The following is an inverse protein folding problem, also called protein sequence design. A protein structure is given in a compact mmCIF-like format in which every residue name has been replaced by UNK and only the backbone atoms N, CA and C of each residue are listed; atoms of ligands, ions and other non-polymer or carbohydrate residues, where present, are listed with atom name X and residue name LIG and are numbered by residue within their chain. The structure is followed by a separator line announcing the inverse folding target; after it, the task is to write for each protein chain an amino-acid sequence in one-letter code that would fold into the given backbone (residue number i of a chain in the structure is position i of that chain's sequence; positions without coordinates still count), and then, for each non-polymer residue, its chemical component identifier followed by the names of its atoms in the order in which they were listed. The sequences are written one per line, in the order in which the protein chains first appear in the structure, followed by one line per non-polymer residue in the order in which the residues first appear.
data_IF_516480043325
#
_entry.id   IF_516480043325
#
_cell.length_a   1.000
_cell.length_b   1.000
_cell.length_c   1.000
_cell.angle_alpha   90.00
_cell.angle_beta   90.00
_cell.angle_gamma   90.00
#
_symmetry.space_group_name_H-M   'P 1'
#
loop_
_entity.id
_entity.type
_entity.pdbx_description
1 polymer ?
#
# COMPACT_ATOMS: atom_id res chain seq x y z
N UNK A 1 23.29 -44.52 17.41
CA UNK A 1 23.61 -45.94 17.73
C UNK A 1 21.97 -46.30 17.88
N UNK A 2 21.90 -47.76 17.78
CA UNK A 2 20.80 -48.26 17.46
C UNK A 2 20.61 -48.51 15.83
N UNK A 3 20.02 -49.81 15.83
CA UNK A 3 19.71 -50.78 14.98
C UNK A 3 18.82 -50.98 14.01
N UNK A 4 18.51 -52.28 13.36
CA UNK A 4 17.71 -52.94 13.33
C UNK A 4 15.94 -52.58 11.82
N UNK A 5 15.66 -53.01 11.26
CA UNK A 5 15.96 -54.44 10.64
C UNK A 5 14.54 -55.01 9.86
N UNK A 6 14.87 -55.30 8.38
CA UNK A 6 13.84 -56.02 7.60
C UNK A 6 12.38 -56.74 8.39
N UNK A 7 12.09 -56.52 6.83
CA UNK A 7 11.15 -57.97 6.74
C UNK A 7 10.47 -57.73 5.47
N UNK A 8 10.43 -58.79 4.63
CA UNK A 8 9.69 -59.38 3.37
C UNK A 8 8.76 -60.44 3.77
N UNK A 9 7.46 -60.26 3.23
CA UNK A 9 6.90 -61.84 3.08
C UNK A 9 6.01 -61.64 1.68
N UNK A 10 6.42 -62.84 1.21
CA UNK A 10 5.18 -63.10 -0.27
C UNK A 10 4.25 -64.09 0.48
N UNK A 11 3.33 -64.27 -0.40
CA UNK A 11 2.46 -65.25 -0.66
C UNK A 11 0.71 -64.80 -0.17
N UNK A 12 -0.18 -65.88 -0.80
CA UNK A 12 -0.40 -66.46 -2.44
C UNK A 12 -1.53 -66.65 -2.27
N UNK A 13 -2.45 -67.15 -3.25
CA UNK A 13 -3.42 -67.74 -4.00
C UNK A 13 -4.57 -67.36 -3.19
N UNK A 14 -5.87 -67.75 -4.15
CA UNK A 14 -6.93 -68.94 -4.45
C UNK A 14 -7.77 -68.99 -5.59
N UNK A 15 -7.74 -69.26 -6.22
CA UNK A 15 -9.01 -70.01 -7.61
C UNK A 15 -10.28 -70.03 -6.58
N UNK A 16 -11.40 -69.60 -7.44
CA UNK A 16 -12.83 -70.33 -7.60
C UNK A 16 -13.11 -70.57 -8.32
N UNK A 17 -13.64 -71.00 -9.46
CA UNK A 17 -14.69 -71.34 -10.54
C UNK A 17 -16.25 -71.12 -10.24
N UNK A 18 -16.53 -70.72 -11.67
CA UNK A 18 -18.33 -71.45 -12.21
C UNK A 18 -18.68 -70.68 -13.12
N UNK A 19 -18.83 -71.96 -14.05
CA UNK A 19 -19.75 -71.80 -15.20
C UNK A 19 -19.91 -70.66 -16.39
N UNK A 20 -20.35 -71.43 -17.36
CA UNK A 20 -20.45 -71.08 -19.04
C UNK A 20 -21.85 -71.34 -18.85
N UNK A 21 -22.41 -70.70 -19.90
CA UNK A 21 -24.19 -70.62 -20.37
C UNK A 21 -23.80 -70.03 -21.70
N UNK A 22 -23.80 -70.83 -23.25
CA UNK A 22 -23.94 -70.08 -24.45
C UNK A 22 -25.24 -69.85 -24.75
N UNK A 23 -25.27 -68.92 -25.04
CA UNK A 23 -26.66 -68.45 -26.09
C UNK A 23 -25.81 -68.02 -27.15
N UNK A 24 -26.18 -68.67 -28.80
CA UNK A 24 -25.97 -68.31 -30.09
C UNK A 24 -26.96 -67.04 -30.46
N UNK A 25 -26.32 -65.83 -31.32
CA UNK A 25 -26.69 -65.15 -32.38
C UNK A 25 -25.89 -64.09 -32.97
N UNK A 26 -25.89 -64.43 -33.86
CA UNK A 26 -25.30 -63.25 -35.18
C UNK A 26 -24.46 -62.49 -35.30
N UNK A 27 -23.36 -62.67 -35.98
CA UNK A 27 -22.33 -61.48 -36.46
C UNK A 27 -23.22 -60.59 -37.33
N UNK A 28 -23.32 -59.35 -37.11
CA UNK A 28 -23.57 -58.12 -38.16
C UNK A 28 -22.16 -57.41 -37.29
N UNK A 29 -21.53 -57.04 -38.43
CA UNK A 29 -20.43 -56.19 -38.92
C UNK A 29 -20.70 -54.87 -38.93
N UNK A 30 -20.58 -53.81 -37.67
CA UNK A 30 -21.01 -52.66 -37.94
C UNK A 30 -19.44 -51.89 -38.21
N UNK A 31 -19.27 -51.58 -38.87
CA UNK A 31 -18.32 -49.66 -39.33
C UNK A 31 -18.10 -49.29 -38.61
N UNK A 32 -17.41 -49.08 -37.04
CA UNK A 32 -17.90 -47.89 -36.21
C UNK A 32 -16.79 -46.69 -36.96
N UNK A 33 -17.39 -45.73 -37.43
CA UNK A 33 -17.23 -44.05 -38.17
C UNK A 33 -16.62 -43.55 -36.54
N UNK A 34 -15.36 -43.11 -36.99
CA UNK A 34 -14.83 -42.03 -36.17
C UNK A 34 -15.36 -40.69 -36.00
N UNK A 35 -16.29 -40.70 -34.96
CA UNK A 35 -17.28 -39.34 -34.75
C UNK A 35 -15.74 -38.34 -34.74
N UNK A 36 -15.70 -37.53 -35.13
CA UNK A 36 -14.69 -36.33 -34.62
C UNK A 36 -15.89 -35.59 -33.60
N UNK A 37 -14.90 -35.66 -32.16
CA UNK A 37 -15.59 -34.88 -31.11
C UNK A 37 -15.47 -33.25 -31.64
N UNK A 38 -17.23 -32.84 -32.13
CA UNK A 38 -17.23 -31.37 -31.95
C UNK A 38 -16.72 -30.78 -30.62
N UNK A 39 -16.12 -29.79 -30.99
CA UNK A 39 -15.62 -29.23 -29.37
C UNK A 39 -17.42 -28.78 -29.12
N UNK A 40 -17.88 -29.02 -27.53
CA UNK A 40 -18.91 -28.27 -27.32
C UNK A 40 -19.32 -26.63 -27.24
N UNK A 41 -19.96 -25.96 -28.43
CA UNK A 41 -19.73 -24.88 -28.54
C UNK A 41 -20.27 -24.10 -26.85
N UNK A 42 -19.28 -23.88 -26.39
CA UNK A 42 -20.08 -22.87 -25.21
C UNK A 42 -20.70 -21.89 -25.78
N UNK A 43 -22.63 -21.71 -25.16
CA UNK A 43 -23.43 -20.97 -26.17
C UNK A 43 -22.83 -19.75 -25.31
N UNK A 44 -22.56 -18.41 -26.11
CA UNK A 44 -22.15 -17.39 -25.79
C UNK A 44 -23.20 -16.35 -25.91
N UNK A 45 -23.43 -15.59 -24.89
CA UNK A 45 -24.68 -14.75 -25.12
C UNK A 45 -23.82 -13.75 -25.96
N UNK A 46 -24.22 -12.77 -26.38
CA UNK A 46 -23.58 -11.48 -27.25
C UNK A 46 -23.30 -10.47 -26.04
N UNK A 47 -21.91 -10.30 -26.11
CA UNK A 47 -21.43 -9.17 -24.93
C UNK A 47 -21.18 -8.11 -26.03
N UNK A 48 -22.07 -6.94 -24.60
CA UNK A 48 -21.52 -5.63 -25.36
C UNK A 48 -20.23 -5.16 -24.39
N UNK A 49 -19.25 -4.14 -25.03
CA UNK A 49 -17.98 -3.88 -24.26
C UNK A 49 -18.18 -2.75 -24.37
N UNK A 50 -17.83 -2.24 -23.77
CA UNK A 50 -17.31 -0.49 -23.32
C UNK A 50 -15.70 -0.57 -22.58
N UNK A 51 -14.58 0.43 -23.10
CA UNK A 51 -13.39 0.78 -22.94
C UNK A 51 -13.24 2.02 -22.52
N UNK A 52 -13.47 2.93 -21.24
CA UNK A 52 -13.41 4.06 -21.10
C UNK A 52 -14.56 5.00 -21.59
N UNK A 53 -15.80 4.60 -21.46
CA UNK A 53 -17.07 4.74 -21.70
C UNK A 53 -17.07 4.48 -23.65
N UNK A 54 -15.95 4.34 -24.12
CA UNK A 54 -15.79 3.77 -25.66
C UNK A 54 -16.74 2.56 -26.28
N UNK A 55 -17.26 2.38 -26.73
CA UNK A 55 -17.85 0.72 -27.59
C UNK A 55 -16.95 0.10 -28.29
N UNK A 56 -16.00 -1.02 -28.15
CA UNK A 56 -15.16 -1.67 -28.63
C UNK A 56 -16.04 -2.84 -29.12
N UNK A 57 -15.15 -3.54 -30.04
CA UNK A 57 -15.63 -4.92 -30.79
C UNK A 57 -14.73 -5.67 -30.38
N UNK A 58 -14.96 -7.25 -30.25
CA UNK A 58 -13.76 -7.77 -30.20
C UNK A 58 -13.85 -8.81 -31.23
N UNK A 59 -12.73 -9.64 -31.71
CA UNK A 59 -12.91 -10.80 -33.05
C UNK A 59 -13.85 -12.08 -32.72
N UNK A 60 -13.16 -12.36 -31.04
CA UNK A 60 -14.25 -13.19 -30.32
C UNK A 60 -14.40 -13.25 -29.34
N UNK A 61 -15.79 -12.66 -28.91
CA UNK A 61 -16.77 -13.11 -27.84
C UNK A 61 -16.38 -13.16 -26.90
N UNK A 62 -16.89 -12.64 -25.82
CA UNK A 62 -16.33 -13.05 -24.57
C UNK A 62 -17.12 -13.82 -23.97
N UNK A 63 -16.70 -15.00 -23.42
CA UNK A 63 -17.90 -15.85 -22.59
C UNK A 63 -17.72 -16.28 -21.43
N UNK A 64 -18.97 -16.72 -20.70
CA UNK A 64 -18.26 -17.68 -19.35
C UNK A 64 -18.43 -18.98 -18.65
N UNK A 65 -17.81 -19.42 -18.56
CA UNK A 65 -17.55 -20.87 -17.97
C UNK A 65 -17.11 -21.26 -16.74
N UNK A 66 -18.23 -22.03 -15.72
CA UNK A 66 -18.02 -22.43 -14.71
C UNK A 66 -17.88 -21.13 -13.98
N UNK A 67 -18.83 -20.34 -14.21
CA UNK A 67 -18.91 -18.55 -13.45
C UNK A 67 -17.15 -17.93 -13.66
N UNK A 68 -16.42 -17.99 -14.52
CA UNK A 68 -15.41 -17.06 -14.96
C UNK A 68 -15.26 -16.65 -16.46
N UNK A 69 -15.55 -15.45 -16.36
CA UNK A 69 -15.50 -14.51 -17.56
C UNK A 69 -14.64 -14.88 -18.35
N UNK A 70 -14.26 -14.94 -19.60
CA UNK A 70 -13.41 -15.36 -20.75
C UNK A 70 -13.09 -14.06 -21.60
N UNK A 71 -11.96 -13.28 -22.01
CA UNK A 71 -11.75 -12.84 -22.57
C UNK A 71 -10.48 -12.80 -23.70
N UNK A 72 -10.58 -12.32 -25.48
CA UNK A 72 -9.55 -12.37 -25.46
C UNK A 72 -8.32 -11.71 -25.10
N UNK A 73 -7.00 -12.10 -24.95
CA UNK A 73 -6.04 -11.49 -23.88
C UNK A 73 -5.70 -9.59 -24.72
N UNK A 74 -4.92 -10.18 -26.10
CA UNK A 74 -4.79 -9.24 -27.00
C UNK A 74 -5.42 -8.05 -26.72
N UNK A 75 -6.89 -8.04 -27.35
CA UNK A 75 -7.77 -7.43 -27.56
C UNK A 75 -7.98 -6.35 -26.44
N UNK A 76 -8.20 -7.65 -24.77
CA UNK A 76 -8.57 -6.78 -23.91
C UNK A 76 -7.71 -5.94 -23.36
N UNK A 77 -6.49 -6.03 -23.44
CA UNK A 77 -5.27 -5.58 -22.77
C UNK A 77 -4.94 -4.46 -23.87
N UNK A 78 -4.63 -4.42 -25.23
CA UNK A 78 -4.69 -3.42 -26.29
C UNK A 78 -5.97 -2.56 -26.38
N UNK A 79 -6.86 -2.90 -25.74
CA UNK A 79 -8.00 -1.71 -25.59
C UNK A 79 -7.78 -0.97 -23.98
N UNK A 80 -6.87 -1.57 -23.08
CA UNK A 80 -7.01 -0.99 -21.92
C UNK A 80 -5.01 -0.33 -21.64
N UNK A 81 -5.10 -0.09 -22.79
CA UNK A 81 -4.06 0.63 -23.78
C UNK A 81 -2.47 0.16 -23.57
N UNK A 82 -2.17 -1.38 -23.10
CA UNK A 82 -1.36 -2.04 -22.94
C UNK A 82 -0.85 -2.47 -24.62
N UNK A 83 1.05 -2.35 -24.39
CA UNK A 83 1.55 -2.62 -25.56
C UNK A 83 1.66 -4.60 -25.73
N UNK A 84 1.00 -5.25 -26.28
CA UNK A 84 1.22 -6.79 -26.30
C UNK A 84 2.15 -7.65 -27.32
N UNK A 85 2.93 -7.97 -27.29
CA UNK A 85 4.25 -8.45 -27.49
C UNK A 85 4.00 -9.85 -27.50
N UNK A 86 4.50 -10.70 -28.30
CA UNK A 86 4.55 -12.41 -28.03
C UNK A 86 6.09 -12.70 -28.28
N UNK A 87 6.30 -13.34 -27.24
CA UNK A 87 7.61 -13.87 -26.58
C UNK A 87 7.97 -15.62 -27.22
N UNK A 88 8.45 -15.49 -28.23
CA UNK A 88 8.53 -16.67 -28.73
C UNK A 88 9.96 -17.74 -28.14
N UNK A 89 11.09 -17.23 -27.66
CA UNK A 89 11.82 -17.96 -26.77
C UNK A 89 11.36 -18.50 -25.88
N UNK A 90 10.09 -17.56 -25.53
CA UNK A 90 9.53 -17.72 -23.83
C UNK A 90 8.29 -18.63 -23.75
N UNK A 91 7.64 -18.55 -25.00
CA UNK A 91 6.52 -18.99 -25.02
C UNK A 91 5.21 -18.18 -24.28
N UNK A 92 5.41 -16.81 -24.20
CA UNK A 92 4.59 -15.88 -23.57
C UNK A 92 4.20 -15.07 -24.08
N UNK A 93 2.95 -14.54 -23.74
CA UNK A 93 2.81 -13.09 -23.93
C UNK A 93 2.85 -12.20 -23.04
N UNK A 94 3.76 -11.08 -23.46
CA UNK A 94 3.99 -10.00 -22.49
C UNK A 94 3.47 -8.38 -23.06
N UNK A 95 2.79 -7.67 -22.25
CA UNK A 95 1.88 -7.20 -21.69
C UNK A 95 2.85 -5.57 -21.23
N UNK A 96 3.39 -4.74 -21.97
CA UNK A 96 3.68 -3.44 -21.35
C UNK A 96 2.85 -2.80 -21.14
N UNK A 97 2.89 -1.80 -20.21
CA UNK A 97 1.90 -0.60 -19.32
C UNK A 97 2.17 -0.63 -18.28
N UNK A 98 2.03 1.21 -18.18
CA UNK A 98 2.68 1.54 -16.82
C UNK A 98 4.30 1.59 -16.19
N UNK A 99 5.23 1.01 -17.15
CA UNK A 99 6.16 0.34 -16.89
C UNK A 99 6.49 -0.95 -16.51
N UNK A 100 5.05 -1.25 -16.14
CA UNK A 100 5.34 -2.52 -15.87
C UNK A 100 5.29 -3.76 -16.83
N UNK A 101 5.96 -5.35 -16.50
CA UNK A 101 6.31 -6.28 -17.74
C UNK A 101 5.31 -6.94 -17.27
N UNK A 102 4.00 -7.50 -17.44
CA UNK A 102 3.05 -8.63 -17.23
C UNK A 102 3.06 -9.73 -18.56
N UNK A 103 3.86 -10.88 -17.70
CA UNK A 103 4.05 -11.98 -18.92
C UNK A 103 2.56 -13.34 -18.56
N UNK A 104 2.52 -13.79 -19.23
CA UNK A 104 1.48 -15.05 -19.30
C UNK A 104 2.01 -16.06 -19.98
N UNK A 105 2.02 -17.31 -19.42
CA UNK A 105 1.89 -18.44 -20.41
C UNK A 105 0.43 -19.17 -20.86
N UNK A 106 0.45 -18.88 -22.18
CA UNK A 106 -0.96 -20.31 -22.30
C UNK A 106 -1.05 -20.93 -21.34
N UNK A 107 -2.43 -21.80 -20.96
CA UNK A 107 -2.56 -22.78 -21.04
C UNK A 107 -2.30 -22.67 -19.30
N UNK A 108 -2.08 -21.80 -19.21
CA UNK A 108 -1.34 -21.68 -17.50
C UNK A 108 -2.60 -20.69 -16.76
N UNK A 109 -2.57 -21.00 -15.14
CA UNK A 109 -3.31 -19.72 -14.40
C UNK A 109 -2.31 -19.12 -13.30
N UNK A 110 -1.53 -18.90 -13.81
CA UNK A 110 -0.65 -17.60 -13.26
C UNK A 110 -0.36 -16.68 -14.42
N UNK A 111 -0.41 -15.20 -13.78
CA UNK A 111 0.23 -13.84 -14.36
C UNK A 111 1.48 -13.45 -13.74
N UNK A 112 2.69 -13.23 -14.44
CA UNK A 112 3.42 -12.96 -13.71
C UNK A 112 3.43 -10.99 -14.11
N UNK A 113 3.69 -10.60 -12.95
CA UNK A 113 4.10 -8.75 -12.95
C UNK A 113 5.42 -8.29 -12.70
N UNK A 114 6.29 -8.17 -13.22
CA UNK A 114 7.35 -8.00 -12.81
C UNK A 114 7.94 -9.13 -11.98
N UNK A 115 8.03 -8.79 -10.40
CA UNK A 115 8.86 -9.82 -9.46
C UNK A 115 7.51 -10.56 -9.19
N UNK A 116 6.16 -10.09 -8.59
CA UNK A 116 5.16 -10.49 -8.40
C UNK A 116 4.45 -11.56 -9.51
N UNK A 117 3.26 -12.49 -8.60
CA UNK A 117 2.58 -13.44 -9.23
C UNK A 117 1.20 -13.10 -8.72
N UNK A 118 0.19 -13.38 -9.88
CA UNK A 118 -1.54 -13.42 -9.65
C UNK A 118 -1.85 -14.62 -9.94
N UNK A 119 -2.50 -15.12 -9.22
CA UNK A 119 -3.40 -16.39 -9.71
C UNK A 119 -4.55 -16.01 -10.09
N UNK A 120 -4.85 -16.55 -11.37
CA UNK A 120 -6.28 -17.39 -11.99
C UNK A 120 -7.25 -17.82 -11.39
N UNK A 121 -8.30 -17.98 -11.50
CA UNK A 121 -9.45 -18.92 -10.88
C UNK A 121 -9.29 -20.01 -12.11
N UNK A 122 -9.14 -19.93 -13.25
CA UNK A 122 -8.64 -20.81 -14.10
C UNK A 122 -7.73 -20.83 -14.83
N UNK A 123 -7.18 -21.80 -15.57
CA UNK A 123 -5.97 -21.40 -16.72
C UNK A 123 -6.64 -21.01 -18.02
N UNK A 124 -5.60 -20.56 -18.42
CA UNK A 124 -6.09 -19.52 -19.95
C UNK A 124 -6.23 -20.66 -20.93
N UNK A 125 -7.06 -20.38 -21.91
CA UNK A 125 -7.84 -21.52 -23.33
C UNK A 125 -7.10 -20.53 -24.47
N UNK A 126 -7.18 -21.56 -25.75
CA UNK A 126 -6.78 -21.07 -26.90
C UNK A 126 -8.09 -21.99 -27.72
N UNK A 127 -8.79 -20.84 -27.97
CA UNK A 127 -9.51 -20.45 -29.04
C UNK A 127 -9.23 -20.27 -30.76
N UNK A 128 -9.16 -21.04 -31.45
CA UNK A 128 -8.97 -21.13 -32.52
C UNK A 128 -7.84 -20.08 -32.89
N UNK A 129 -6.77 -19.92 -32.65
CA UNK A 129 -5.01 -19.35 -32.17
C UNK A 129 -5.28 -18.01 -31.33
N UNK A 130 -6.77 -17.71 -31.11
CA UNK A 130 -6.93 -16.53 -29.85
C UNK A 130 -6.83 -16.89 -28.43
N UNK A 131 -5.76 -16.77 -27.88
CA UNK A 131 -5.70 -16.61 -26.41
C UNK A 131 -6.78 -16.25 -25.12
N UNK A 132 -7.60 -17.09 -24.44
CA UNK A 132 -8.22 -16.44 -23.93
C UNK A 132 -8.25 -16.40 -22.91
N UNK A 133 -8.40 -15.27 -21.68
CA UNK A 133 -7.98 -15.31 -20.64
C UNK A 133 -9.36 -15.26 -19.65
N UNK A 134 -8.63 -15.22 -18.04
CA UNK A 134 -9.69 -14.89 -17.17
C UNK A 134 -10.17 -13.46 -17.18
N UNK A 135 -10.69 -12.67 -17.60
CA UNK A 135 -10.94 -11.06 -18.19
C UNK A 135 -10.54 -10.42 -16.65
N UNK A 136 -11.08 -11.04 -15.67
CA UNK A 136 -10.84 -10.46 -13.90
C UNK A 136 -10.05 -9.93 -13.69
N UNK A 137 -8.66 -10.85 -13.44
CA UNK A 137 -7.40 -11.14 -13.24
C UNK A 137 -6.49 -10.53 -14.68
N UNK A 138 -6.96 -10.91 -15.57
CA UNK A 138 -6.23 -9.35 -16.60
C UNK A 138 -6.29 -7.89 -16.54
N UNK A 139 -7.95 -7.47 -15.55
CA UNK A 139 -7.79 -6.26 -15.39
C UNK A 139 -7.06 -5.61 -14.02
N UNK A 140 -7.39 -6.92 -13.43
CA UNK A 140 -6.34 -6.82 -11.88
C UNK A 140 -4.87 -6.50 -12.18
N UNK A 141 -4.44 -7.61 -13.05
CA UNK A 141 -2.81 -7.06 -13.68
C UNK A 141 -2.66 -5.91 -14.41
N UNK A 142 -3.60 -5.29 -15.07
CA UNK A 142 -3.76 -3.87 -15.84
C UNK A 142 -3.88 -3.05 -15.04
N UNK A 143 -4.16 -3.60 -13.36
CA UNK A 143 -4.75 -1.96 -12.74
C UNK A 143 -5.76 -1.42 -12.95
N UNK A 144 -6.68 -2.04 -13.77
CA UNK A 144 -8.08 -1.81 -14.67
C UNK A 144 -8.87 -1.92 -14.03
N UNK A 145 -10.46 -0.89 -14.22
CA UNK A 145 -11.89 -1.06 -13.38
C UNK A 145 -12.25 -2.16 -14.07
N UNK A 146 -13.32 -3.08 -13.31
CA UNK A 146 -14.04 -4.24 -14.67
C UNK A 146 -15.49 -4.06 -13.29
N UNK A 147 -16.35 -3.89 -14.82
CA UNK A 147 -17.75 -3.93 -14.05
C UNK A 147 -18.22 -5.36 -15.42
N UNK A 148 -18.78 -6.52 -14.55
CA UNK A 148 -19.29 -7.17 -15.06
C UNK A 148 -21.27 -8.03 -15.00
N UNK A 149 -21.69 -7.21 -15.86
CA UNK A 149 -23.55 -7.24 -15.56
C UNK A 149 -23.55 -8.82 -17.11
N UNK A 150 -24.48 -9.54 -16.05
CA UNK A 150 -24.90 -10.51 -16.72
C UNK A 150 -26.16 -10.97 -16.75
N UNK A 151 -27.11 -10.52 -17.71
CA UNK A 151 -28.37 -10.28 -18.44
C UNK A 151 -29.11 -11.59 -18.62
N UNK A 152 -29.92 -11.60 -19.03
CA UNK A 152 -30.47 -13.17 -19.77
C UNK A 152 -29.96 -13.06 -21.25
N UNK A 153 -30.38 -12.06 -21.67
CA UNK A 153 -29.66 -11.96 -23.16
C UNK A 153 -28.80 -11.97 -23.46
N UNK A 154 -27.84 -10.64 -22.78
CA UNK A 154 -26.42 -9.87 -23.25
C UNK A 154 -25.57 -10.03 -22.04
N UNK A 155 -24.41 -10.11 -22.17
CA UNK A 155 -23.39 -9.60 -21.42
C UNK A 155 -22.94 -8.34 -21.17
N UNK A 156 -22.76 -7.69 -20.47
CA UNK A 156 -22.24 -6.42 -20.36
C UNK A 156 -21.02 -6.35 -19.39
N UNK A 157 -19.63 -5.87 -20.51
CA UNK A 157 -18.49 -5.36 -19.60
C UNK A 157 -17.80 -4.30 -19.93
N UNK A 158 -17.71 -3.10 -18.86
CA UNK A 158 -17.20 -1.99 -18.78
C UNK A 158 -15.90 -2.20 -17.69
N UNK A 159 -15.03 -1.67 -18.80
CA UNK A 159 -13.38 -1.50 -18.51
C UNK A 159 -13.54 -0.12 -18.35
N UNK A 160 -12.23 0.24 -17.63
CA UNK A 160 -11.65 1.38 -17.27
C UNK A 160 -10.16 1.52 -17.30
N UNK A 161 -9.27 2.17 -18.15
CA UNK A 161 -8.05 1.86 -17.99
C UNK A 161 -7.62 2.44 -16.91
N UNK A 162 -6.27 2.29 -16.34
CA UNK A 162 -5.66 2.29 -15.33
C UNK A 162 -5.32 4.22 -15.53
N UNK A 163 -6.21 5.14 -15.20
CA UNK A 163 -5.33 6.31 -15.06
C UNK A 163 -4.89 7.30 -13.93
N UNK A 164 -4.78 6.68 -12.72
CA UNK A 164 -4.25 6.37 -11.18
C UNK A 164 -2.54 6.26 -11.36
N UNK A 165 -1.85 5.62 -12.41
CA UNK A 165 -0.74 5.82 -12.51
C UNK A 165 0.06 6.50 -13.10
N UNK A 166 1.17 7.03 -12.60
CA UNK A 166 1.64 8.47 -13.16
C UNK A 166 2.99 8.03 -13.85
N UNK A 167 3.33 8.06 -14.71
CA UNK A 167 5.14 8.63 -15.14
C UNK A 167 5.40 8.76 -16.39
N UNK A 168 6.13 9.69 -15.80
CA UNK A 168 6.64 10.74 -16.88
C UNK A 168 7.52 10.35 -17.28
N UNK A 169 8.27 10.79 -18.79
CA UNK A 169 9.57 10.26 -19.00
C UNK A 169 10.52 9.91 -18.49
N UNK A 170 10.98 11.08 -17.72
CA UNK A 170 11.97 12.12 -16.72
C UNK A 170 11.97 11.28 -15.79
N UNK A 171 10.91 10.38 -15.18
CA UNK A 171 10.70 9.81 -13.68
C UNK A 171 11.04 8.05 -13.88
N UNK A 172 11.43 7.73 -15.15
CA UNK A 172 11.54 6.22 -15.52
C UNK A 172 12.73 5.66 -14.73
N UNK A 173 13.59 6.25 -14.43
CA UNK A 173 14.83 6.10 -13.96
C UNK A 173 13.72 6.04 -12.34
N UNK A 174 13.65 6.75 -11.74
CA UNK A 174 13.08 6.56 -10.44
C UNK A 174 12.01 5.14 -10.14
N UNK A 175 11.68 4.75 -11.52
CA UNK A 175 10.29 3.59 -10.90
C UNK A 175 11.22 2.50 -11.69
N UNK A 176 12.06 2.49 -12.27
CA UNK A 176 13.45 1.35 -12.14
C UNK A 176 14.16 0.94 -11.25
N UNK A 177 14.25 2.33 -10.16
CA UNK A 177 15.41 1.62 -8.89
C UNK A 177 14.35 1.29 -7.91
N UNK A 178 13.20 2.17 -7.99
CA UNK A 178 11.72 1.51 -7.08
C UNK A 178 11.44 -0.34 -7.19
N UNK A 179 11.61 -0.89 -8.56
CA UNK A 179 11.76 -2.04 -8.97
C UNK A 179 12.71 -2.84 -8.18
N UNK A 180 13.85 -2.15 -8.84
CA UNK A 180 15.47 -2.93 -8.05
C UNK A 180 15.85 -3.22 -6.89
N UNK A 181 15.25 -2.08 -5.90
CA UNK A 181 14.99 -1.67 -4.22
C UNK A 181 13.86 -2.65 -4.04
N UNK A 182 13.16 -3.22 -4.74
CA UNK A 182 12.22 -4.44 -4.11
C UNK A 182 11.06 -3.64 -3.21
N UNK A 183 10.99 -2.19 -4.17
CA UNK A 183 9.78 -1.29 -3.03
C UNK A 183 8.28 -2.28 -3.07
N UNK A 184 7.62 -2.04 -2.20
CA UNK A 184 6.58 -2.40 -2.02
C UNK A 184 5.46 -1.67 -1.21
N UNK A 185 4.74 -0.96 -2.24
CA UNK A 185 3.65 -0.03 -1.38
C UNK A 185 3.25 1.04 -2.52
N UNK A 186 3.41 2.31 -2.04
CA UNK A 186 2.68 3.53 -2.88
C UNK A 186 3.59 4.74 -3.20
N UNK A 187 4.03 4.82 -4.19
CA UNK A 187 5.43 6.02 -4.64
C UNK A 187 4.58 7.15 -5.30
N UNK A 188 4.88 8.04 -4.79
CA UNK A 188 4.70 9.83 -5.44
C UNK A 188 5.64 10.37 -5.34
N UNK A 189 6.25 10.78 -6.67
CA UNK A 189 7.52 12.19 -6.81
C UNK A 189 6.77 13.49 -7.61
N UNK A 190 6.69 14.77 -6.79
CA UNK A 190 6.58 15.51 -7.38
C UNK A 190 7.53 16.93 -7.26
N UNK A 191 7.29 17.81 -8.47
CA UNK A 191 7.85 18.89 -8.26
C UNK A 191 7.62 20.20 -8.50
N UNK A 192 7.28 21.12 -7.60
CA UNK A 192 6.51 22.60 -7.22
C UNK A 192 4.78 21.72 -7.01
N UNK A 193 4.95 20.68 -6.78
CA UNK A 193 3.21 20.55 -6.43
C UNK A 193 3.05 19.39 -7.93
N UNK A 194 3.66 19.10 -9.11
CA UNK A 194 3.20 18.62 -10.24
C UNK A 194 3.56 17.47 -9.98
N UNK A 195 2.84 16.41 -10.28
CA UNK A 195 3.42 14.99 -9.82
C UNK A 195 3.62 14.39 -11.14
N UNK A 196 5.10 13.95 -11.00
CA UNK A 196 5.98 13.61 -12.13
C UNK A 196 6.09 11.66 -11.75
N UNK A 197 5.88 10.60 -11.05
CA UNK A 197 5.48 9.41 -10.63
C UNK A 197 4.43 9.75 -9.75
N UNK A 198 3.37 9.27 -9.72
CA UNK A 198 2.26 8.06 -8.97
C UNK A 198 2.00 6.48 -9.43
N UNK A 199 2.58 5.47 -8.47
CA UNK A 199 2.94 4.15 -8.65
C UNK A 199 2.76 3.52 -7.86
N UNK A 200 1.70 2.10 -7.93
CA UNK A 200 1.69 0.74 -6.81
C UNK A 200 2.80 -0.21 -7.04
N UNK A 201 3.39 -0.16 -6.59
CA UNK A 201 4.32 -1.85 -6.55
C UNK A 201 3.99 -3.03 -5.78
N UNK A 202 3.79 -3.93 -6.05
CA UNK A 202 3.75 -4.89 -5.21
C UNK A 202 2.55 -5.71 -5.14
N UNK A 203 2.30 -6.49 -3.68
CA UNK A 203 0.82 -6.43 -3.52
C UNK A 203 0.30 -5.81 -2.40
N UNK A 204 -1.37 -5.48 -2.55
CA UNK A 204 -1.80 -4.85 -1.90
C UNK A 204 -2.71 -5.89 -0.72
N UNK A 205 -2.78 -6.94 -1.49
CA UNK A 205 -3.15 -8.66 -0.80
C UNK A 205 -2.63 -9.49 -1.17
N UNK A 206 -2.76 -10.46 -0.99
CA UNK A 206 -2.38 -12.08 -1.48
C UNK A 206 -3.30 -12.13 -3.29
N UNK A 207 -3.97 -10.96 -3.52
CA UNK A 207 -4.76 -11.86 -4.95
C UNK A 207 -4.64 -10.27 -5.94
N UNK A 208 -4.77 -8.95 -4.91
CA UNK A 208 -4.67 -7.74 -5.98
C UNK A 208 -3.05 -6.91 -5.57
N UNK A 209 -2.51 -6.06 -6.83
CA UNK A 209 -1.62 -4.69 -6.87
C UNK A 209 -2.02 -4.14 -6.26
N UNK A 210 -1.15 -3.39 -5.63
CA UNK A 210 -1.11 -1.99 -5.12
C UNK A 210 -1.60 -1.09 -6.24
N UNK A 211 -2.44 -0.23 -5.82
CA UNK A 211 -3.09 0.81 -6.65
C UNK A 211 -2.48 1.93 -6.05
N UNK A 212 -1.89 3.17 -6.94
CA UNK A 212 -1.42 4.51 -6.28
C UNK A 212 -3.03 5.16 -5.39
N UNK A 213 -4.28 5.12 -5.99
CA UNK A 213 -5.07 5.67 -5.20
C UNK A 213 -5.82 4.99 -3.99
N UNK A 214 -4.59 3.88 -3.30
CA UNK A 214 -5.30 3.44 -1.88
C UNK A 214 -4.65 3.85 -0.70
N UNK A 215 -5.71 4.11 0.11
CA UNK A 215 -5.36 4.59 1.55
C UNK A 215 -3.69 3.10 2.11
N UNK A 216 -2.87 4.11 3.04
CA UNK A 216 -2.47 3.03 3.91
C UNK A 216 -2.27 3.83 5.15
N UNK A 217 -1.54 3.13 6.27
CA UNK A 217 -1.73 3.94 7.53
C UNK A 217 -0.06 5.06 6.93
N UNK A 218 -0.11 5.51 7.79
CA UNK A 218 1.51 6.86 7.32
C UNK A 218 2.84 6.53 8.66
N UNK A 219 2.10 6.09 9.88
CA UNK A 219 3.16 5.49 10.65
C UNK A 219 3.36 7.45 11.29
N UNK A 220 4.26 7.16 12.02
CA UNK A 220 4.98 8.24 12.29
C UNK A 220 5.39 9.57 11.85
N UNK A 221 4.65 9.38 10.55
CA UNK A 221 4.51 10.62 9.20
C UNK A 221 3.28 11.77 9.98
N UNK A 222 2.63 10.68 11.01
CA UNK A 222 1.40 11.45 12.09
C UNK A 222 1.98 12.27 12.84
N UNK A 223 3.46 12.36 13.15
CA UNK A 223 4.06 13.68 14.50
C UNK A 223 4.43 14.87 13.28
N UNK A 224 4.43 14.85 11.67
CA UNK A 224 4.66 16.61 11.81
C UNK A 224 2.82 16.73 11.52
N UNK A 225 1.94 16.13 11.45
CA UNK A 225 0.58 16.96 11.42
C UNK A 225 0.17 17.12 13.20
N UNK A 226 0.44 16.15 14.47
CA UNK A 226 0.74 16.70 15.47
C UNK A 226 1.29 17.99 16.03
N UNK A 227 2.74 18.23 15.34
CA UNK A 227 3.65 19.01 15.69
C UNK A 227 2.48 20.05 15.31
N UNK A 228 2.10 20.60 13.68
CA UNK A 228 1.49 21.67 13.01
C UNK A 228 0.19 21.77 14.01
N UNK A 229 -0.20 20.63 14.88
CA UNK A 229 -1.40 21.47 15.52
C UNK A 229 -0.88 22.04 16.62
N UNK A 230 0.29 21.97 17.11
CA UNK A 230 0.55 22.18 18.83
C UNK A 230 0.89 23.71 18.26
N UNK A 231 2.08 23.70 16.90
CA UNK A 231 2.02 25.10 16.20
C UNK A 231 0.88 26.23 16.29
N UNK A 232 0.04 25.54 15.27
CA UNK A 232 -1.06 26.54 15.80
C UNK A 232 -1.86 26.98 16.75
N UNK A 233 -1.87 26.18 18.06
CA UNK A 233 -1.93 26.76 19.16
C UNK A 233 -1.11 27.90 19.63
N UNK A 234 0.32 27.50 19.40
CA UNK A 234 1.30 28.69 19.59
C UNK A 234 1.40 29.89 18.99
N UNK A 235 0.85 30.03 17.71
CA UNK A 235 0.38 30.92 16.75
C UNK A 235 -0.69 31.66 17.30
N UNK A 236 -1.33 30.86 17.65
CA UNK A 236 -2.68 31.42 18.27
C UNK A 236 -2.41 32.13 19.98
N UNK A 237 -1.27 31.84 20.54
CA UNK A 237 -1.31 32.46 21.49
C UNK A 237 -2.09 31.89 22.57
N UNK A 238 -2.53 30.36 22.64
CA UNK A 238 -3.43 29.67 23.61
C UNK A 238 -2.32 28.60 24.50
N UNK A 239 -0.73 28.52 23.81
CA UNK A 239 0.07 27.66 24.62
C UNK A 239 1.34 28.10 24.49
N UNK A 240 2.40 28.39 25.19
CA UNK A 240 3.89 29.07 24.83
C UNK A 240 4.31 27.09 24.92
N UNK A 241 5.59 27.31 23.97
CA UNK A 241 6.33 26.29 24.11
C UNK A 241 7.31 26.24 25.26
N UNK A 242 7.31 27.06 26.04
CA UNK A 242 7.98 26.88 27.37
C UNK A 242 7.00 26.68 28.58
N UNK A 243 5.38 26.36 28.54
CA UNK A 243 4.94 25.72 29.27
C UNK A 243 4.78 24.41 29.72
N UNK A 244 5.19 24.24 30.89
CA UNK A 244 5.06 22.96 31.67
C UNK A 244 3.85 21.92 31.00
N UNK A 245 4.19 20.67 31.00
CA UNK A 245 3.72 19.60 31.09
C UNK A 245 2.42 19.16 31.96
N UNK A 246 2.72 19.79 33.41
CA UNK A 246 2.04 19.49 34.46
C UNK A 246 0.87 20.74 34.43
N UNK A 247 0.85 21.50 33.49
CA UNK A 247 -0.27 22.85 33.30
C UNK A 247 -1.24 22.22 32.67
N UNK A 248 -1.21 20.93 32.20
CA UNK A 248 -2.05 20.81 31.18
C UNK A 248 -2.72 18.43 31.28
N UNK A 249 -1.40 18.47 31.95
CA UNK A 249 -1.20 16.99 32.21
C UNK A 249 -0.96 16.45 33.48
N UNK A 250 -1.77 16.15 34.52
CA UNK A 250 -1.19 16.01 35.78
C UNK A 250 -0.49 14.51 35.84
N UNK A 251 0.42 14.38 37.14
CA UNK A 251 1.00 13.05 37.52
C UNK A 251 1.76 12.48 36.64
N UNK A 252 2.54 13.01 36.01
CA UNK A 252 3.99 12.88 35.10
C UNK A 252 4.92 12.96 35.74
N UNK A 253 5.86 12.08 35.71
CA UNK A 253 6.93 12.29 36.41
C UNK A 253 7.80 13.33 36.25
N UNK A 254 8.26 14.51 36.94
CA UNK A 254 8.31 15.85 36.61
C UNK A 254 8.13 16.25 35.53
N UNK A 255 6.80 16.42 35.58
CA UNK A 255 5.98 17.16 34.49
C UNK A 255 5.83 19.01 34.38
N UNK A 256 6.35 19.17 35.72
CA UNK A 256 6.34 20.52 35.97
C UNK A 256 7.77 21.18 35.13
N UNK A 257 8.60 20.29 35.12
CA UNK A 257 10.43 20.76 34.68
C UNK A 257 10.02 20.61 32.80
N UNK A 258 9.45 19.31 32.13
CA UNK A 258 9.41 19.26 30.85
C UNK A 258 8.34 19.67 30.32
N UNK A 259 9.14 20.73 29.20
CA UNK A 259 7.92 21.20 28.54
C UNK A 259 7.25 21.30 27.22
N UNK A 260 6.64 22.14 26.32
CA UNK A 260 5.81 21.55 25.26
C UNK A 260 7.10 21.22 24.20
N UNK A 261 8.25 22.56 24.23
CA UNK A 261 9.44 22.34 23.38
C UNK A 261 9.87 20.93 23.46
N UNK A 262 10.35 20.23 24.73
CA UNK A 262 10.94 18.88 25.00
C UNK A 262 10.08 17.89 24.39
N UNK A 263 8.49 18.27 24.83
CA UNK A 263 7.92 17.21 23.81
C UNK A 263 7.92 16.75 22.22
N UNK A 264 8.07 18.27 21.50
CA UNK A 264 7.87 18.30 20.00
C UNK A 264 9.65 17.77 19.35
N UNK A 265 11.09 18.34 20.12
CA UNK A 265 11.94 17.80 20.01
C UNK A 265 12.47 16.28 20.48
N UNK A 266 11.49 15.96 21.09
CA UNK A 266 12.37 14.57 22.16
C UNK A 266 13.61 14.59 22.83
N UNK A 267 13.32 15.87 23.59
CA UNK A 267 14.44 16.09 24.72
C UNK A 267 13.78 16.06 25.72
N UNK A 268 12.42 15.59 26.14
CA UNK A 268 11.67 15.16 27.35
C UNK A 268 12.72 14.31 28.25
N UNK A 269 13.24 13.23 27.84
CA UNK A 269 13.53 12.25 28.69
C UNK A 269 12.52 10.94 28.82
N UNK A 270 11.40 11.38 28.22
CA UNK A 270 10.28 10.75 28.37
C UNK A 270 10.70 8.85 27.58
N UNK A 271 10.16 7.46 28.19
CA UNK A 271 11.03 6.38 27.38
C UNK A 271 9.04 6.42 26.34
N UNK A 272 9.71 5.41 24.93
CA UNK A 272 9.50 5.38 24.05
C UNK A 272 8.06 4.40 23.95
N UNK A 273 8.56 3.37 24.38
CA UNK A 273 6.96 2.22 24.66
C UNK A 273 5.87 2.97 25.48
N UNK A 274 4.65 2.27 24.82
CA UNK A 274 3.19 2.00 25.29
C UNK A 274 2.37 1.02 25.21
N UNK A 275 0.87 0.67 25.76
CA UNK A 275 0.88 -0.22 25.65
C UNK A 275 0.23 -0.37 23.87
N UNK A 276 0.35 -1.22 22.66
CA UNK A 276 0.01 -1.20 21.45
C UNK A 276 -1.05 -2.52 21.09
N UNK A 277 -2.17 -2.32 21.91
CA UNK A 277 -3.42 -3.51 21.50
C UNK A 277 -4.76 -2.39 21.47
N UNK A 278 -5.51 -3.18 20.70
CA UNK A 278 -6.77 -2.34 20.34
C UNK A 278 -7.68 -2.15 21.39
N UNK A 279 -8.70 -1.06 21.41
CA UNK A 279 -9.80 -1.06 22.33
C UNK A 279 -8.88 -0.04 23.71
N UNK A 280 -7.87 0.28 23.54
CA UNK A 280 -6.93 0.70 24.66
C UNK A 280 -7.09 2.95 24.36
N UNK A 281 -7.75 3.26 25.51
CA UNK A 281 -8.15 4.52 25.37
C UNK A 281 -6.77 5.62 25.70
N UNK A 282 -6.87 6.88 25.30
CA UNK A 282 -6.36 7.45 25.68
C UNK A 282 -5.47 8.10 27.50
N UNK A 283 -7.34 8.04 27.83
CA UNK A 283 -6.60 7.92 29.52
C UNK A 283 -5.97 6.67 29.67
N UNK A 284 -6.20 5.26 29.26
CA UNK A 284 -5.70 4.45 30.03
C UNK A 284 -3.88 4.62 29.74
N UNK A 285 -3.78 5.23 28.70
CA UNK A 285 -2.45 5.18 28.16
C UNK A 285 -1.56 6.22 28.80
N UNK A 286 -2.21 7.81 28.97
CA UNK A 286 -1.76 8.58 30.25
C UNK A 286 -1.64 7.76 31.82
N UNK A 287 -2.71 7.00 32.01
CA UNK A 287 -2.00 6.08 33.17
C UNK A 287 -0.89 4.95 33.48
N UNK A 288 -1.12 4.59 32.26
CA UNK A 288 0.87 4.26 31.67
C UNK A 288 1.78 4.98 31.81
N UNK A 289 1.25 6.18 31.50
CA UNK A 289 3.06 7.24 31.01
C UNK A 289 3.02 7.47 32.29
N UNK A 290 2.34 7.80 33.33
CA UNK A 290 2.33 8.56 34.77
C UNK A 290 3.01 7.23 35.81
N UNK A 291 3.03 6.17 35.20
CA UNK A 291 3.70 4.99 36.17
C UNK A 291 5.41 5.04 35.40
N UNK A 292 5.78 6.00 34.55
CA UNK A 292 7.30 5.50 34.11
C UNK A 292 8.01 6.75 34.58
N UNK A 293 9.46 6.02 34.75
CA UNK A 293 9.99 6.64 35.28
C UNK A 293 11.15 7.56 33.92
N UNK A 294 11.85 8.93 33.93
CA UNK A 294 12.47 9.56 33.42
C UNK A 294 13.85 8.65 32.78
N UNK A 295 14.32 8.49 31.24
CA UNK A 295 15.40 7.64 31.46
C UNK A 295 16.85 8.56 30.74
N UNK A 296 16.61 10.39 30.78
CA UNK A 296 17.11 10.84 30.76
C UNK A 296 16.57 12.00 31.59
N UNK A 297 17.67 13.63 31.94
CA UNK A 297 17.06 14.29 32.52
C UNK A 297 15.95 15.32 31.73
N UNK A 298 15.68 16.22 31.50
CA UNK A 298 14.74 16.56 30.40
C UNK A 298 15.39 17.97 30.41
N UNK A 299 15.56 18.29 28.64
CA UNK A 299 16.74 18.93 27.60
C UNK A 299 17.69 18.55 27.88
N UNK A 300 18.29 17.38 28.43
CA UNK A 300 19.63 16.74 28.43
C UNK A 300 20.43 16.32 27.48
N UNK A 301 19.44 15.51 26.59
CA UNK A 301 19.39 14.58 25.25
C UNK A 301 18.38 14.70 24.59
N UNK A 302 18.94 14.33 23.11
CA UNK A 302 17.65 13.48 22.19
C UNK A 302 17.55 12.04 22.54
N UNK A 303 15.94 12.19 22.94
CA UNK A 303 15.48 10.66 22.55
C UNK A 303 13.97 10.46 21.88
N UNK A 304 14.23 9.67 20.88
CA UNK A 304 12.86 10.02 20.40
C UNK A 304 11.63 9.21 20.97
N UNK A 305 10.72 9.57 21.63
CA UNK A 305 9.94 9.31 22.37
C UNK A 305 7.96 9.43 21.85
N UNK A 306 7.43 8.25 21.61
CA UNK A 306 6.22 8.22 21.69
C UNK A 306 5.58 8.69 23.03
N UNK A 307 5.40 8.57 23.93
CA UNK A 307 4.74 8.95 24.60
C UNK A 307 5.04 10.47 24.99
N UNK A 308 5.86 11.26 24.46
CA UNK A 308 5.85 12.69 24.52
C UNK A 308 4.78 12.93 23.33
N UNK A 309 4.59 12.58 21.94
CA UNK A 309 4.06 12.92 20.94
C UNK A 309 1.94 12.14 21.80
N UNK A 310 2.13 11.72 22.39
CA UNK A 310 0.72 11.14 22.81
C UNK A 310 0.74 12.37 24.07
N UNK A 311 1.34 13.14 24.54
CA UNK A 311 1.03 14.10 25.65
C UNK A 311 0.56 15.24 25.09
N UNK A 312 1.29 15.83 23.67
CA UNK A 312 0.90 16.86 22.74
C UNK A 312 -0.29 16.44 22.24
N UNK A 313 -0.49 15.10 22.17
CA UNK A 313 -1.81 14.98 21.13
C UNK A 313 -3.26 15.14 22.36
N UNK A 314 -2.69 14.50 23.72
CA UNK A 314 -3.50 14.97 24.80
C UNK A 314 -4.10 16.51 25.22
N UNK A 315 -2.62 17.05 25.19
CA UNK A 315 -2.80 18.50 25.28
C UNK A 315 -3.63 19.14 24.38
N UNK A 316 -3.78 18.90 23.24
CA UNK A 316 -4.30 19.44 22.14
C UNK A 316 -5.27 19.05 22.58
N UNK A 317 -6.23 18.31 23.04
CA UNK A 317 -7.62 17.70 23.44
C UNK A 317 -8.10 18.51 24.27
N UNK A 318 -6.91 18.53 25.46
CA UNK A 318 -7.17 19.54 26.66
C UNK A 318 -7.89 20.73 26.00
N UNK A 319 -6.80 21.57 25.51
CA UNK A 319 -7.22 23.22 25.15
C UNK A 319 -8.23 23.51 24.19
N UNK A 320 -8.27 22.16 23.06
CA UNK A 320 -9.74 22.19 21.85
C UNK A 320 -10.59 22.31 22.67
N UNK A 321 -10.72 21.03 23.53
CA UNK A 321 -12.11 20.35 23.66
C UNK A 321 -12.70 19.79 23.05
N UNK A 322 -11.97 18.76 22.11
CA UNK A 322 -12.07 18.16 20.97
C UNK A 322 -11.44 16.88 20.74
N UNK A 323 -11.57 16.13 20.58
CA UNK A 323 -10.59 14.68 20.08
C UNK A 323 -9.97 15.27 18.89
N UNK A 324 -8.63 14.14 19.42
CA UNK A 324 -7.37 14.95 18.35
C UNK A 324 -7.49 14.46 16.78
N UNK A 325 -8.41 13.75 16.59
CA UNK A 325 -8.85 13.12 15.30
C UNK A 325 -9.45 14.45 14.32
N UNK A 326 -10.80 14.82 15.33
CA UNK A 326 -12.25 15.79 14.80
C UNK A 326 -11.42 17.21 15.11
N UNK A 327 -10.03 17.53 15.73
CA UNK A 327 -9.63 18.37 15.75
C UNK A 327 -8.80 18.88 14.22
N UNK A 328 -8.18 17.70 13.90
CA UNK A 328 -6.96 17.59 12.66
C UNK A 328 -8.28 17.72 11.77
N UNK A 329 -9.56 17.13 11.59
CA UNK A 329 -10.52 16.86 10.79
C UNK A 329 -10.82 18.12 10.32
N UNK A 330 -11.11 19.22 11.06
CA UNK A 330 -11.74 20.52 11.11
C UNK A 330 -10.58 21.49 10.53
N UNK A 331 -9.64 21.44 11.00
CA UNK A 331 -8.22 22.19 11.13
C UNK A 331 -7.45 22.18 10.13
N UNK A 332 -7.20 21.05 9.37
CA UNK A 332 -6.21 20.52 8.55
C UNK A 332 -6.87 19.77 7.58
N UNK A 333 -7.66 18.95 7.55
CA UNK A 333 -8.19 18.02 6.61
C UNK A 333 -9.36 18.06 5.38
N UNK A 334 -10.26 18.80 6.20
CA UNK A 334 -11.38 19.56 5.72
C UNK A 334 -11.16 20.84 4.93
N UNK A 335 -10.37 22.10 5.54
CA UNK A 335 -9.84 23.25 4.62
C UNK A 335 -9.01 22.94 3.44
N UNK A 336 -7.78 21.70 3.41
CA UNK A 336 -7.08 21.47 2.58
C UNK A 336 -7.45 20.59 1.80
N UNK A 337 -8.36 19.65 1.32
CA UNK A 337 -9.38 18.82 0.89
C UNK A 337 -8.78 17.90 0.70
N UNK A 338 -7.96 17.06 1.92
CA UNK A 338 -7.63 15.80 2.41
C UNK A 338 -8.66 14.69 2.67
N UNK A 339 -9.75 14.38 1.45
CA UNK A 339 -10.35 13.56 1.54
C UNK A 339 -10.38 12.26 2.19
N UNK A 340 -9.42 11.92 1.94
CA UNK A 340 -8.88 10.19 2.10
C UNK A 340 -7.77 9.89 3.42
N UNK A 341 -8.32 11.11 4.39
CA UNK A 341 -7.23 11.54 5.73
C UNK A 341 -7.81 11.37 6.50
N UNK A 342 -7.39 11.03 7.65
CA UNK A 342 -8.15 10.49 9.10
C UNK A 342 -7.75 9.50 10.10
N UNK A 343 -8.27 9.19 11.41
CA UNK A 343 -7.98 8.26 12.44
C UNK A 343 -8.14 6.86 12.06
N UNK A 344 -7.02 6.07 11.87
CA UNK A 344 -7.69 4.86 11.46
C UNK A 344 -8.20 4.21 12.61
N UNK A 345 -9.22 2.90 11.82
CA UNK A 345 -9.75 1.92 12.57
C UNK A 345 -10.11 0.88 11.93
N UNK A 346 -10.15 0.18 12.81
CA UNK A 346 -9.96 -1.87 12.05
C UNK A 346 -10.97 -1.78 10.95
N UNK A 347 -12.10 -0.70 10.42
CA UNK A 347 -12.71 -0.82 9.25
C UNK A 347 -12.10 -0.26 8.46
N UNK A 348 -10.81 0.48 9.03
CA UNK A 348 -10.41 1.57 7.81
C UNK A 348 -9.65 0.63 6.67
N UNK A 349 -10.56 1.12 5.71
CA UNK A 349 -9.68 -0.07 3.96
C UNK A 349 -8.11 0.59 3.99
N UNK A 350 -7.14 0.04 4.35
CA UNK A 350 -5.96 0.29 3.64
C UNK A 350 -5.21 -0.68 2.68
N UNK A 351 -4.57 -0.94 2.12
CA UNK A 351 -3.38 -1.53 1.76
C UNK A 351 -2.50 -2.68 2.95
N UNK A 352 -2.65 -3.67 2.68
CA UNK A 352 -2.38 -4.67 3.86
C UNK A 352 -0.73 -4.34 4.27
N UNK A 353 -0.23 -4.68 5.09
CA UNK A 353 1.06 -4.65 6.47
C UNK A 353 1.60 -6.18 6.07
N UNK A 354 2.67 -6.24 5.65
CA UNK A 354 3.48 -7.50 5.83
C UNK A 354 4.36 -7.55 6.72
N UNK A 355 4.70 -8.55 7.46
CA UNK A 355 5.92 -8.46 8.32
C UNK A 355 6.96 -9.89 7.96
N UNK A 356 8.30 -10.06 7.70
CA UNK A 356 9.00 -10.75 7.32
C UNK A 356 8.70 -11.91 9.14
N UNK A 357 8.17 -13.44 8.13
CA UNK A 357 8.12 -14.52 9.18
C UNK A 357 9.37 -15.68 8.47
N UNK A 358 10.44 -15.46 9.10
CA UNK A 358 11.21 -16.58 8.49
C UNK A 358 11.93 -16.53 6.96
N UNK A 359 12.14 -15.02 6.66
CA UNK A 359 12.33 -15.18 4.82
C UNK A 359 11.16 -15.05 4.08
N UNK A 360 9.90 -15.22 4.83
CA UNK A 360 8.57 -15.25 3.69
C UNK A 360 7.61 -14.00 4.46
N UNK A 361 7.16 -12.88 3.18
CA UNK A 361 6.58 -11.79 3.60
C UNK A 361 4.65 -12.40 4.09
N UNK A 362 4.55 -12.35 5.06
CA UNK A 362 2.90 -12.63 6.00
C UNK A 362 2.12 -11.50 6.12
N UNK A 363 1.12 -11.41 6.14
CA UNK A 363 -0.42 -10.22 6.06
C UNK A 363 0.13 -10.11 7.68
N UNK A 364 -0.12 -8.71 8.33
CA UNK A 364 0.54 -8.19 9.03
C UNK A 364 -0.70 -8.52 10.55
N UNK A 365 -0.41 -8.72 11.48
CA UNK A 365 -1.67 -7.97 12.23
C UNK A 365 -2.16 -6.63 12.51
N UNK A 366 -3.32 -6.26 12.70
CA UNK A 366 -3.89 -4.89 12.32
C UNK A 366 -2.82 -3.77 13.28
N UNK A 367 -2.58 -2.88 12.44
CA UNK A 367 -1.69 -1.87 13.07
C UNK A 367 -1.95 -1.00 14.06
N UNK A 368 -1.84 -0.74 15.36
CA UNK A 368 -1.87 -0.32 16.54
C UNK A 368 -1.11 1.06 16.71
N UNK A 369 -1.69 2.41 17.14
CA UNK A 369 -0.52 3.37 17.47
C UNK A 369 -2.13 4.00 18.59
N UNK A 370 -1.49 5.18 19.11
CA UNK A 370 -2.41 6.49 19.72
C UNK A 370 -2.26 6.93 19.06
N UNK A 371 -3.43 8.34 18.99
CA UNK A 371 -3.26 9.84 18.82
C UNK A 371 -2.10 10.39 19.02
N UNK A 372 -1.43 11.04 18.61
CA UNK A 372 0.07 12.18 18.00
C UNK A 372 1.14 11.30 17.75
N UNK A 373 0.94 9.90 17.84
CA UNK A 373 1.70 8.92 17.00
C UNK A 373 2.27 8.77 15.77
N UNK A 374 1.34 7.99 15.52
CA UNK A 374 0.73 6.89 14.23
C UNK A 374 -1.00 6.62 13.74
N UNK A 375 -1.53 6.81 14.35
CA UNK A 375 -3.18 6.69 14.10
C UNK A 375 -3.35 7.08 12.70
N UNK A 376 -2.86 7.85 12.20
CA UNK A 376 -3.77 8.14 10.96
C UNK A 376 -3.12 7.27 9.84
N UNK A 377 -4.12 7.73 8.96
CA UNK A 377 -4.17 6.60 7.49
C UNK A 377 -4.16 7.92 6.73
N UNK A 378 -3.82 8.13 5.04
CA UNK A 378 -3.81 8.97 4.00
C UNK A 378 -3.52 7.93 2.64
N UNK A 379 -3.46 8.84 1.76
CA UNK A 379 -2.99 8.81 0.34
C UNK A 379 -2.16 9.49 -0.36
N UNK A 380 -1.01 9.15 -0.97
CA UNK A 380 -0.09 10.18 -1.50
C UNK A 380 -1.17 11.36 -1.76
N UNK A 381 -1.89 11.43 -2.42
CA UNK A 381 -2.09 13.02 -2.84
C UNK A 381 -2.79 13.75 -1.69
N UNK A 382 -3.48 13.14 -0.59
CA UNK A 382 -3.46 14.14 0.04
C UNK A 382 -2.26 14.34 1.08
N UNK A 383 -1.23 13.59 1.17
CA UNK A 383 -0.24 14.16 1.90
C UNK A 383 0.81 15.05 0.83
N UNK A 384 0.83 15.28 -0.46
CA UNK A 384 1.32 16.32 -1.36
C UNK A 384 0.26 17.08 -0.93
N UNK A 385 -0.84 17.53 -0.97
CA UNK A 385 -2.16 18.67 -0.76
C UNK A 385 -1.33 18.98 0.73
N UNK A 386 -1.07 18.14 1.69
CA UNK A 386 -0.59 18.60 3.01
C UNK A 386 0.79 19.27 2.87
N UNK A 387 2.01 18.52 1.90
CA UNK A 387 3.19 19.65 1.69
C UNK A 387 2.76 20.85 0.95
N UNK A 388 1.76 21.05 0.27
CA UNK A 388 1.98 22.40 -0.45
C UNK A 388 1.13 23.27 0.44
N UNK A 389 0.19 22.82 1.70
CA UNK A 389 -0.53 23.82 2.34
C UNK A 389 0.84 24.32 3.13
N UNK A 390 1.52 23.13 3.69
CA UNK A 390 3.08 23.95 4.49
C UNK A 390 4.24 24.81 3.91
N UNK A 391 3.79 25.08 2.55
CA UNK A 391 4.81 25.75 1.61
C UNK A 391 4.56 27.09 1.50
N UNK A 392 3.27 27.46 2.01
CA UNK A 392 2.85 29.13 2.53
C UNK A 392 2.27 29.28 4.00
N UNK A 393 1.40 30.28 3.96
CA UNK A 393 1.01 31.16 4.88
C UNK A 393 -0.28 30.14 5.58
N UNK A 394 -0.88 29.56 4.64
CA UNK A 394 -2.27 28.92 5.07
C UNK A 394 -2.79 27.81 6.30
N UNK A 395 -1.82 27.35 6.84
CA UNK A 395 -1.65 26.53 7.99
C UNK A 395 -1.25 26.71 8.40
N UNK A 396 0.31 27.62 8.77
CA UNK A 396 1.30 28.17 9.90
C UNK A 396 1.80 29.57 8.85
N UNK A 397 2.23 30.37 9.73
CA UNK A 397 2.82 31.67 9.22
C UNK A 397 4.24 30.68 9.18
N UNK A 398 4.78 31.43 8.54
CA UNK A 398 6.67 31.48 7.83
C UNK A 398 7.55 31.13 8.97
N UNK A 399 6.90 32.44 9.56
CA UNK A 399 7.91 32.50 11.22
C UNK A 399 7.93 31.07 12.27
N UNK A 400 6.74 30.43 12.10
CA UNK A 400 6.54 29.32 12.89
C UNK A 400 6.30 28.46 12.48
N UNK A 401 6.89 28.49 10.67
CA UNK A 401 7.17 27.31 9.88
C UNK A 401 8.57 26.98 10.13
N UNK A 402 9.57 28.22 10.23
CA UNK A 402 10.57 28.15 10.34
C UNK A 402 11.56 27.65 11.78
N UNK A 403 10.47 27.79 12.98
CA UNK A 403 10.59 27.45 14.25
C UNK A 403 10.22 25.82 14.04
N UNK A 404 9.08 25.14 13.37
CA UNK A 404 8.99 23.85 13.19
C UNK A 404 9.79 23.72 12.84
N UNK A 405 10.63 24.00 11.81
CA UNK A 405 11.84 22.95 10.78
C UNK A 405 13.13 23.58 11.15
N UNK A 406 13.39 24.04 12.61
CA UNK A 406 14.60 24.58 13.34
C UNK A 406 15.21 23.06 13.85
N UNK A 407 16.65 22.48 13.62
CA UNK A 407 17.11 21.23 14.17
C UNK A 407 17.32 21.97 15.92
N UNK A 408 16.29 21.08 16.84
CA UNK A 408 16.93 21.63 18.03
C UNK A 408 17.51 20.31 19.18
N UNK A 409 18.24 19.32 18.19
CA UNK A 409 18.64 17.96 18.88
C UNK A 409 20.17 17.89 18.16
N UNK A 410 21.38 17.31 18.15
CA UNK A 410 22.30 16.32 17.68
C UNK A 410 21.72 15.70 16.38
N UNK A 411 20.49 14.91 16.66
CA UNK A 411 19.76 14.54 15.85
C UNK A 411 19.26 15.32 14.62
N UNK A 412 19.41 16.49 14.52
CA UNK A 412 19.01 17.72 13.38
C UNK A 412 17.60 17.42 14.35
N UNK A 413 16.53 17.02 14.90
CA UNK A 413 15.24 16.96 14.75
C UNK A 413 14.18 18.24 14.98
N UNK A 414 13.64 18.46 14.31
CA UNK A 414 12.91 19.99 14.63
C UNK A 414 11.36 19.35 15.39
N UNK A 415 10.70 19.94 14.97
CA UNK A 415 8.85 19.46 15.57
C UNK A 415 8.28 18.74 14.53
N UNK A 416 8.59 17.19 15.17
CA UNK A 416 7.72 16.30 14.01
C UNK A 416 8.50 16.24 12.64
N UNK A 417 9.86 16.74 12.32
CA UNK A 417 10.70 16.30 11.03
C UNK A 417 12.29 16.38 11.87
N UNK A 418 12.85 15.73 10.87
CA UNK A 418 14.14 15.39 10.74
C UNK A 418 14.81 16.71 9.65
N UNK A 419 15.90 17.45 9.97
CA UNK A 419 16.01 18.57 8.96
C UNK A 419 17.54 18.24 8.38
N UNK A 420 17.69 17.76 7.23
CA UNK A 420 19.01 18.18 6.27
C UNK A 420 19.41 19.06 5.84
N UNK A 421 20.64 19.60 5.95
CA UNK A 421 21.32 20.50 4.80
C UNK A 421 21.80 19.79 3.69
N UNK A 422 21.76 19.96 2.54
CA UNK A 422 22.71 19.63 1.49
C UNK A 422 23.13 20.87 0.51
N UNK A 423 23.74 20.22 -0.55
CA UNK A 423 23.97 21.45 -1.30
C UNK A 423 23.41 21.71 -2.00
N UNK A 424 21.73 21.23 -2.17
CA UNK A 424 20.39 21.49 -3.00
C UNK A 424 19.64 22.01 -2.13
N UNK A 425 19.93 22.28 -0.68
CA UNK A 425 18.85 22.93 0.09
C UNK A 425 18.71 22.41 1.38
N UNK A 426 17.51 23.03 2.18
CA UNK A 426 17.25 22.11 3.18
C UNK A 426 16.08 21.59 2.57
N UNK A 427 16.41 20.00 2.96
CA UNK A 427 15.66 18.56 3.22
C UNK A 427 14.95 18.59 4.21
N UNK A 428 13.18 18.74 4.71
CA UNK A 428 13.02 18.02 5.78
C UNK A 428 12.31 16.71 5.86
N UNK A 429 12.40 15.92 6.52
CA UNK A 429 11.57 14.37 6.30
C UNK A 429 11.05 13.31 7.94
N UNK A 430 10.71 12.82 7.45
CA UNK A 430 9.97 12.11 8.15
C UNK A 430 10.01 10.43 8.03
N UNK A 431 10.51 9.31 8.56
CA UNK A 431 10.03 8.43 8.32
C UNK A 431 9.01 6.99 9.56
N UNK A 432 8.81 6.38 9.05
CA UNK A 432 7.16 6.07 9.80
C UNK A 432 7.59 4.67 9.70
N UNK A 433 7.18 3.92 10.67
CA UNK A 433 7.30 2.38 11.08
C UNK A 433 6.46 1.47 12.16
N UNK A 434 5.86 0.70 11.82
CA UNK A 434 4.63 0.14 12.26
C UNK A 434 4.63 -1.12 12.18
N UNK A 435 3.74 -2.71 12.87
CA UNK A 435 3.44 -3.46 12.33
C UNK A 435 2.96 -3.71 11.34
N UNK A 436 3.83 -4.44 9.69
CA UNK A 436 3.25 -4.63 8.49
C UNK A 436 3.93 -3.01 8.12
N UNK A 437 4.10 -1.77 7.93
CA UNK A 437 4.58 -0.97 7.25
C UNK A 437 6.21 -0.28 7.54
N UNK A 438 6.45 0.43 6.23
CA UNK A 438 7.39 1.32 6.96
C UNK A 438 6.89 2.89 5.63
N UNK A 439 7.13 3.53 6.07
CA UNK A 439 6.82 4.69 5.39
C UNK A 439 7.89 5.87 5.42
N UNK A 440 7.31 6.79 4.33
CA UNK A 440 8.41 8.01 4.17
C UNK A 440 7.73 9.21 4.01
N UNK A 441 8.24 10.67 4.14
CA UNK A 441 7.74 11.41 3.06
C UNK A 441 9.34 12.71 3.68
N UNK A 442 9.72 13.37 2.42
CA UNK A 442 11.06 14.23 2.45
C UNK A 442 9.98 15.42 1.55
N UNK A 443 10.67 16.70 1.93
CA UNK A 443 10.28 17.64 1.03
C UNK A 443 11.29 18.64 0.93
N UNK A 444 12.49 19.07 -0.02
CA UNK A 444 13.27 20.05 -0.27
C UNK A 444 12.33 21.71 -0.10
N UNK A 445 12.78 21.89 0.87
CA UNK A 445 12.14 23.29 0.73
C UNK A 445 12.48 24.88 -0.23
N UNK A 446 13.46 24.77 -0.19
CA UNK A 446 14.43 25.32 -2.10
C UNK A 446 13.84 25.00 -2.94
N UNK A 447 14.05 23.17 -3.22
CA UNK A 447 13.41 23.69 -4.95
C UNK A 447 12.05 22.86 -4.99
N UNK A 448 11.31 22.55 -4.22
CA UNK A 448 9.69 22.01 -4.29
C UNK A 448 9.63 20.83 -4.58
N UNK A 449 10.61 19.83 -4.65
CA UNK A 449 10.59 18.58 -4.64
C UNK A 449 10.07 17.77 -3.21
N UNK A 450 9.00 16.70 -3.77
CA UNK A 450 8.46 16.41 -2.64
C UNK A 450 8.68 14.63 -2.94
N UNK A 451 8.69 14.37 -2.46
CA UNK A 451 8.93 12.13 -1.87
C UNK A 451 7.71 11.75 -1.15
N UNK A 452 7.43 10.84 -1.48
CA UNK A 452 5.71 10.26 -0.73
C UNK A 452 6.74 8.65 -0.86
N UNK A 453 6.97 8.18 0.26
CA UNK A 453 6.61 6.34 0.31
C UNK A 453 5.65 5.26 1.26
N UNK A 454 4.74 4.85 1.08
CA UNK A 454 4.08 3.95 1.95
C UNK A 454 4.41 3.26 2.12
N UNK A 455 5.23 2.25 2.10
CA UNK A 455 5.82 1.26 1.81
C UNK A 455 4.53 0.06 3.33
N UNK A 456 4.54 -1.15 2.63
CA UNK A 456 3.58 -2.10 3.01
C UNK A 456 4.11 -3.36 4.00
N UNK A 457 5.57 -3.11 3.44
CA UNK A 457 6.59 -4.14 4.50
C UNK A 457 7.13 -3.50 5.23
N UNK A 458 6.85 -4.13 6.76
CA UNK A 458 8.20 -4.00 7.63
C UNK A 458 9.83 -3.88 7.91
N UNK A 459 10.18 -2.71 8.28
CA UNK A 459 11.58 -3.32 8.18
C UNK A 459 12.43 -2.25 6.29
N UNK A 460 11.22 -2.01 5.52
CA UNK A 460 12.30 -1.41 4.72
C UNK A 460 13.19 -0.11 5.30
N UNK A 461 14.54 0.26 4.39
CA UNK A 461 14.99 1.00 4.77
C UNK A 461 14.83 2.40 3.69
N UNK A 462 13.49 3.29 4.40
CA UNK A 462 12.97 4.61 3.75
C UNK A 462 13.66 5.38 3.72
N UNK A 463 14.74 5.42 4.86
CA UNK A 463 14.96 7.15 4.58
C UNK A 463 16.79 7.02 3.31
N UNK A 464 16.74 6.16 3.02
CA UNK A 464 18.17 5.90 2.25
C UNK A 464 17.41 5.87 0.97
N UNK A 465 15.96 4.97 0.42
CA UNK A 465 15.00 5.32 -0.41
C UNK A 465 14.72 7.38 -0.60
N UNK A 466 14.16 7.82 0.56
CA UNK A 466 13.92 8.77 -0.16
C UNK A 466 14.91 9.73 -0.28
N UNK A 467 16.22 9.81 0.27
CA UNK A 467 17.32 10.44 -0.27
C UNK A 467 17.40 10.20 -1.67
N UNK A 468 17.70 8.92 -1.76
CA UNK A 468 18.26 8.68 -3.46
C UNK A 468 17.22 9.19 -4.55
N UNK A 469 15.85 9.63 -3.87
CA UNK A 469 15.22 9.78 -5.08
C UNK A 469 15.11 11.13 -5.19
N UNK A 470 15.34 11.80 -3.99
CA UNK A 470 15.42 13.54 -4.19
C UNK A 470 16.72 13.52 -4.82
N UNK A 471 17.82 13.35 -4.33
CA UNK A 471 18.88 13.42 -5.90
C UNK A 471 18.32 13.09 -7.39
N UNK A 472 18.15 11.97 -7.83
CA UNK A 472 17.77 11.63 -8.75
C UNK A 472 16.06 12.96 -9.51
N UNK A 473 15.19 13.45 -8.55
CA UNK A 473 14.38 14.25 -8.67
C UNK A 473 15.02 15.13 -8.95
N UNK A 474 16.15 15.98 -8.82
CA UNK A 474 16.39 17.32 -8.98
C UNK A 474 16.51 17.39 -10.39
N UNK A 475 16.63 16.40 -11.73
CA UNK A 475 16.80 16.24 -12.82
C UNK A 475 15.71 16.48 -13.59
N UNK A 476 14.04 16.54 -12.79
CA UNK A 476 12.77 16.66 -13.48
C UNK A 476 12.12 17.84 -13.44
#
# INVERSE_FOLDING_TARGET
MIRFSTNVHKNSMLNRTLSAILVTSALLTQTIGVSQAQAASVATKPASITVDSQSVTWEYAPFVEKGTTYAPLRQAASALGGQVKWNQAKQTVEIYDHGDTITHRAGTNVIQINDDRLMLPAPSKNMSGTLMIPLRSLSDAMKAGLQLTNTPTKMIITLKSDSSTIINRESTAIDQYLKEAGYSGIALVASNGDIRLRKGYGLSDINSLVRPDQKSHIASITKGFTAAAIMQQVQQGNISLEDPVSKYVSGIDRGNEITIHMLLSHTSGLPSNFTRKEGITMEYTLAEIRTKKLMAEPGAEYRYSNNGYILLAAILEEISGKEYGAYLQEHFFKPIGMKDTGTATPSTKTIKGYTDQNGTWAEASYYVSQSGTGTLYSTVDDLLKWDQALRGDKVLSEEIQETMYSPYSDQNYGYGWIVSETEEGTVVFHNGSGTGYSTGISRNLDNGITVILLGNHAGMEMTGMLDQIQEMALKL
#
